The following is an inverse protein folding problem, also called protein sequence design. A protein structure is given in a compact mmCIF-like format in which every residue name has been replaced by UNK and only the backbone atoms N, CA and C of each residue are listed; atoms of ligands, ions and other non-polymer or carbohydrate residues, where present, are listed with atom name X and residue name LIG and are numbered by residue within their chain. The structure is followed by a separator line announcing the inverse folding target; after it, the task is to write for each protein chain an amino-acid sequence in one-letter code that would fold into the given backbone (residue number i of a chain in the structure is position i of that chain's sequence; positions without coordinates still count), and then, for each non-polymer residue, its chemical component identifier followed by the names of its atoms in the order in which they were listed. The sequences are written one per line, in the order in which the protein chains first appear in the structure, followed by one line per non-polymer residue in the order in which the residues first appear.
data_IF_810905194222
#
_entry.id   IF_810905194222
#
_cell.length_a   1.000
_cell.length_b   1.000
_cell.length_c   1.000
_cell.angle_alpha   90.00
_cell.angle_beta   90.00
_cell.angle_gamma   90.00
#
_symmetry.space_group_name_H-M   'P 1'
#
loop_
_entity.id
_entity.type
_entity.pdbx_description
1 polymer ?
#
# COMPACT_ATOMS: atom_id res chain seq x y z
N UNK A 1 35.43 -4.37 2.23
CA UNK A 1 35.75 -5.76 1.88
C UNK A 1 35.00 -6.85 0.56
N UNK A 2 33.24 -6.55 1.34
CA UNK A 2 32.47 -8.03 0.90
C UNK A 2 31.74 -7.41 -0.78
N UNK A 3 31.99 -5.99 -1.16
CA UNK A 3 31.57 -5.27 -2.11
C UNK A 3 32.40 -5.64 -3.50
N UNK A 4 33.47 -7.00 -3.33
CA UNK A 4 34.29 -7.21 -4.79
C UNK A 4 33.61 -8.39 -5.39
N UNK A 5 32.96 -9.00 -4.30
CA UNK A 5 32.63 -10.50 -5.39
C UNK A 5 31.37 -10.75 -6.13
N UNK A 6 30.43 -9.86 -6.22
CA UNK A 6 29.48 -10.00 -7.04
C UNK A 6 28.88 -8.94 -8.33
N UNK A 7 30.34 -8.01 -8.45
CA UNK A 7 30.46 -6.98 -10.05
C UNK A 7 30.11 -7.84 -11.53
N UNK A 8 29.02 -8.42 -11.23
CA UNK A 8 28.34 -8.99 -13.05
C UNK A 8 28.94 -7.82 -13.86
N UNK A 9 30.08 -7.32 -14.82
CA UNK A 9 30.00 -6.58 -15.74
C UNK A 9 28.67 -6.43 -16.47
N UNK A 10 27.72 -5.33 -15.80
CA UNK A 10 26.74 -5.50 -16.87
C UNK A 10 27.23 -4.91 -18.10
N UNK A 11 26.19 -5.51 -19.34
CA UNK A 11 26.93 -5.12 -21.04
C UNK A 11 26.13 -3.73 -21.15
N UNK A 12 26.71 -2.72 -22.19
CA UNK A 12 26.11 -1.87 -22.87
C UNK A 12 25.06 -2.77 -23.93
N UNK A 13 23.68 -2.38 -23.86
CA UNK A 13 22.51 -2.91 -24.96
C UNK A 13 23.43 -2.88 -26.70
N UNK A 14 24.20 -1.90 -26.82
CA UNK A 14 24.87 -1.85 -27.87
C UNK A 14 26.15 -2.76 -28.05
N UNK A 15 26.26 -3.21 -27.53
CA UNK A 15 27.42 -4.44 -27.14
C UNK A 15 27.07 -5.75 -27.18
N UNK A 16 25.88 -5.95 -27.54
CA UNK A 16 25.34 -7.16 -27.53
C UNK A 16 24.89 -7.77 -28.93
N UNK A 17 25.62 -9.19 -29.29
CA UNK A 17 25.33 -9.50 -30.40
C UNK A 17 23.37 -10.34 -30.97
N UNK A 18 23.24 -10.03 -31.92
CA UNK A 18 22.09 -10.26 -32.64
C UNK A 18 21.16 -11.17 -32.00
N UNK A 19 21.87 -12.46 -31.67
CA UNK A 19 21.85 -13.65 -30.70
C UNK A 19 21.49 -13.62 -29.22
N UNK A 20 22.42 -12.24 -28.74
CA UNK A 20 21.94 -12.17 -26.99
C UNK A 20 21.04 -10.83 -27.14
N UNK A 21 20.55 -10.32 -28.06
CA UNK A 21 19.03 -9.30 -28.02
C UNK A 21 18.25 -9.99 -28.21
N UNK A 22 18.01 -10.89 -29.01
CA UNK A 22 16.59 -12.25 -29.27
C UNK A 22 16.52 -12.48 -27.68
N UNK A 23 17.43 -13.34 -27.22
CA UNK A 23 17.56 -13.60 -26.13
C UNK A 23 17.42 -12.85 -24.62
N UNK A 24 17.65 -11.99 -24.57
CA UNK A 24 16.89 -10.57 -23.71
C UNK A 24 15.99 -10.56 -23.25
N UNK A 25 15.12 -10.22 -25.11
CA UNK A 25 13.61 -10.31 -25.48
C UNK A 25 13.05 -11.29 -25.05
N UNK A 26 13.16 -12.47 -25.32
CA UNK A 26 12.68 -13.80 -24.40
C UNK A 26 12.43 -13.56 -23.10
N UNK A 27 13.71 -13.32 -22.24
CA UNK A 27 13.83 -13.41 -20.98
C UNK A 27 13.13 -12.29 -20.28
N UNK A 28 12.82 -10.96 -21.09
CA UNK A 28 12.02 -10.17 -20.90
C UNK A 28 10.39 -10.34 -20.42
N UNK A 29 10.09 -11.01 -22.09
CA UNK A 29 8.74 -11.50 -22.15
C UNK A 29 8.20 -11.83 -21.09
N UNK A 30 9.15 -12.96 -20.71
CA UNK A 30 8.67 -14.34 -19.77
C UNK A 30 8.91 -13.85 -18.08
N UNK A 31 9.49 -12.73 -18.13
CA UNK A 31 8.96 -12.02 -16.86
C UNK A 31 7.81 -10.78 -17.27
N UNK A 32 7.37 -9.78 -17.55
CA UNK A 32 6.45 -9.34 -17.78
C UNK A 32 5.16 -10.51 -17.43
N UNK A 33 4.93 -11.70 -18.64
CA UNK A 33 3.95 -12.36 -18.63
C UNK A 33 3.58 -12.91 -17.08
N UNK A 34 5.05 -13.38 -16.52
CA UNK A 34 4.46 -13.71 -14.79
C UNK A 34 4.63 -12.41 -13.61
N UNK A 35 4.61 -11.03 -14.15
CA UNK A 35 4.48 -9.89 -13.14
C UNK A 35 2.87 -9.77 -13.58
N UNK A 36 2.38 -10.12 -14.60
CA UNK A 36 1.40 -9.73 -15.21
C UNK A 36 0.21 -10.89 -14.76
N UNK A 37 0.38 -12.11 -15.15
CA UNK A 37 0.01 -13.23 -13.66
C UNK A 37 -0.55 -12.60 -12.24
N UNK A 38 0.93 -12.24 -11.49
CA UNK A 38 0.45 -11.77 -10.16
C UNK A 38 0.15 -10.93 -9.77
N UNK A 39 -0.06 -9.41 -10.54
CA UNK A 39 -1.12 -8.50 -10.44
C UNK A 39 -2.61 -9.48 -10.82
N UNK A 40 -3.10 -10.30 -11.83
CA UNK A 40 -4.10 -11.04 -12.18
C UNK A 40 -4.77 -11.66 -11.00
N UNK A 41 -3.68 -12.31 -10.44
CA UNK A 41 -4.05 -13.13 -9.13
C UNK A 41 -3.94 -11.93 -7.74
N UNK A 42 -3.65 -11.19 -7.66
CA UNK A 42 -3.68 -9.77 -6.61
C UNK A 42 -5.21 -9.59 -6.69
N UNK A 43 -5.26 -9.21 -8.06
CA UNK A 43 -6.69 -8.49 -8.30
C UNK A 43 -8.22 -9.29 -8.22
N UNK A 44 -8.07 -10.61 -8.26
CA UNK A 44 -8.94 -11.45 -8.62
C UNK A 44 -10.20 -10.96 -7.71
N UNK A 45 -9.89 -11.13 -6.61
CA UNK A 45 -10.57 -11.06 -5.48
C UNK A 45 -11.92 -10.27 -4.92
N UNK A 46 -11.22 -9.07 -5.52
CA UNK A 46 -11.79 -7.12 -5.16
C UNK A 46 -12.29 -6.70 -7.00
N UNK A 47 -11.21 -6.69 -7.49
CA UNK A 47 -10.98 -6.43 -8.97
C UNK A 47 -11.59 -7.30 -10.34
N UNK A 48 -12.38 -8.49 -9.79
CA UNK A 48 -12.12 -9.29 -11.04
C UNK A 48 -12.05 -9.09 -12.13
N UNK A 49 -12.04 -8.00 -12.90
CA UNK A 49 -12.69 -7.63 -14.49
C UNK A 49 -11.14 -6.91 -14.68
N UNK A 50 -10.78 -6.16 -14.03
CA UNK A 50 -8.94 -5.66 -14.17
C UNK A 50 -7.64 -7.15 -14.19
N UNK A 51 -8.38 -8.20 -12.97
CA UNK A 51 -7.57 -9.39 -13.68
C UNK A 51 -7.92 -10.16 -14.68
N UNK A 52 -8.79 -9.93 -15.49
CA UNK A 52 -9.26 -10.55 -16.27
C UNK A 52 -8.40 -9.90 -17.77
N UNK A 53 -8.06 -8.45 -17.39
CA UNK A 53 -7.15 -7.55 -18.81
C UNK A 53 -6.37 -8.40 -18.56
N UNK A 54 -5.26 -8.16 -17.01
CA UNK A 54 -3.84 -8.99 -16.22
C UNK A 54 -4.04 -10.49 -17.19
N UNK A 55 -4.67 -11.32 -17.11
CA UNK A 55 -4.42 -12.54 -17.80
C UNK A 55 -4.59 -12.69 -19.06
N UNK A 56 -5.35 -11.89 -20.21
CA UNK A 56 -5.12 -11.59 -21.24
C UNK A 56 -3.93 -11.27 -21.58
N UNK A 57 -3.42 -9.77 -21.43
CA UNK A 57 -1.89 -9.49 -21.11
C UNK A 57 -0.81 -10.55 -21.12
N UNK A 58 -1.06 -11.41 -20.16
CA UNK A 58 0.26 -12.18 -20.02
C UNK A 58 0.00 -13.44 -20.71
N UNK A 59 -1.01 -14.00 -21.34
CA UNK A 59 -1.13 -14.71 -22.59
C UNK A 59 -0.52 -14.06 -23.97
N UNK A 60 -0.71 -12.95 -23.94
CA UNK A 60 0.10 -11.90 -25.23
C UNK A 60 1.49 -12.06 -24.81
N UNK A 61 1.80 -11.75 -23.88
CA UNK A 61 3.40 -11.46 -23.46
C UNK A 61 4.15 -13.35 -23.91
N UNK A 62 3.22 -13.98 -23.29
CA UNK A 62 3.65 -15.62 -23.94
C UNK A 62 3.93 -15.79 -25.46
N UNK A 63 3.07 -15.29 -26.02
CA UNK A 63 2.45 -15.19 -27.44
C UNK A 63 3.89 -14.46 -28.12
N UNK A 64 4.08 -13.56 -27.93
CA UNK A 64 5.48 -12.51 -27.73
C UNK A 64 6.74 -13.64 -27.69
N UNK A 65 6.78 -13.73 -26.40
CA UNK A 65 8.00 -14.81 -25.99
C UNK A 65 8.20 -16.02 -27.07
N UNK A 66 6.34 -17.01 -27.45
CA UNK A 66 7.10 -17.83 -28.32
C UNK A 66 7.46 -17.64 -30.01
N UNK A 67 7.13 -16.37 -30.45
CA UNK A 67 7.51 -15.87 -31.54
C UNK A 67 8.99 -15.49 -32.10
N UNK A 68 9.22 -15.30 -30.46
CA UNK A 68 10.58 -14.85 -30.30
C UNK A 68 11.51 -15.63 -30.13
N UNK A 69 11.15 -16.99 -29.91
CA UNK A 69 11.83 -18.57 -29.87
C UNK A 69 12.06 -19.06 -30.87
N UNK A 70 11.03 -19.16 -31.42
CA UNK A 70 10.73 -19.57 -33.03
C UNK A 70 12.06 -18.95 -33.86
N UNK A 71 11.72 -17.29 -33.65
CA UNK A 71 12.41 -16.76 -34.63
C UNK A 71 14.30 -17.48 -34.28
N UNK A 72 14.57 -17.07 -32.54
CA UNK A 72 15.95 -17.33 -32.30
C UNK A 72 16.24 -18.63 -32.54
N UNK A 73 15.25 -20.03 -32.99
CA UNK A 73 15.94 -21.56 -33.16
C UNK A 73 15.75 -21.47 -34.45
N UNK A 74 15.50 -20.81 -35.37
CA UNK A 74 15.45 -21.06 -37.25
C UNK A 74 16.92 -20.30 -37.08
N UNK A 75 17.18 -19.56 -36.35
CA UNK A 75 18.43 -18.15 -36.87
C UNK A 75 19.62 -19.05 -36.09
N UNK A 76 19.35 -19.03 -35.03
CA UNK A 76 20.86 -19.79 -34.17
C UNK A 76 20.71 -21.16 -33.60
N UNK A 77 19.57 -21.57 -33.99
CA UNK A 77 19.27 -23.35 -33.15
C UNK A 77 18.72 -23.03 -31.91
N UNK A 78 18.96 -24.62 -31.01
CA UNK A 78 18.35 -24.61 -29.97
C UNK A 78 18.88 -23.92 -28.96
N UNK A 79 20.12 -23.25 -28.78
CA UNK A 79 20.93 -23.10 -27.61
C UNK A 79 20.78 -22.12 -27.33
N UNK A 80 19.93 -21.19 -26.32
CA UNK A 80 19.34 -19.59 -26.28
C UNK A 80 20.14 -19.03 -25.24
N UNK A 81 21.36 -18.25 -25.21
CA UNK A 81 22.18 -17.37 -24.35
C UNK A 81 21.47 -17.31 -23.62
N UNK A 82 21.87 -17.35 -21.81
CA UNK A 82 21.30 -17.04 -20.59
C UNK A 82 21.83 -15.39 -20.55
N UNK A 83 20.80 -14.78 -20.80
CA UNK A 83 20.93 -13.12 -20.99
C UNK A 83 19.75 -12.88 -20.61
N UNK A 84 20.05 -11.98 -18.94
CA UNK A 84 18.34 -11.26 -18.40
C UNK A 84 18.58 -9.64 -18.26
N UNK A 85 17.91 -9.34 -18.36
CA UNK A 85 17.52 -7.47 -17.80
C UNK A 85 18.94 -6.98 -16.89
N UNK A 86 18.76 -7.77 -16.08
CA UNK A 86 20.12 -7.15 -14.42
C UNK A 86 21.42 -7.75 -15.28
N UNK A 87 21.65 -8.44 -16.54
CA UNK A 87 23.01 -8.28 -17.10
C UNK A 87 23.10 -6.78 -18.04
N UNK A 88 22.40 -6.33 -18.21
CA UNK A 88 22.37 -5.23 -19.30
C UNK A 88 22.48 -3.52 -18.88
N UNK A 89 23.20 -2.86 -19.14
CA UNK A 89 22.82 -1.52 -18.13
C UNK A 89 22.29 -0.63 -18.90
N UNK A 90 21.10 0.27 -18.17
CA UNK A 90 20.46 1.06 -18.51
C UNK A 90 18.96 0.29 -19.18
N UNK A 91 19.31 -1.01 -19.17
CA UNK A 91 17.73 -1.51 -19.26
C UNK A 91 16.86 -1.83 -17.82
N UNK A 92 15.37 -1.52 -18.02
CA UNK A 92 14.70 -1.66 -17.10
C UNK A 92 14.63 -2.41 -15.84
N UNK A 93 14.65 -1.65 -15.14
CA UNK A 93 14.24 -1.50 -13.50
C UNK A 93 13.14 -2.49 -13.13
N UNK A 94 12.57 -3.32 -13.12
CA UNK A 94 11.30 -3.58 -12.77
C UNK A 94 11.05 -4.16 -11.03
N UNK A 95 9.71 -3.29 -10.48
CA UNK A 95 9.67 -3.26 -9.09
C UNK A 95 9.07 -5.25 -8.81
N UNK A 96 9.70 -5.36 -7.41
CA UNK A 96 8.82 -7.01 -7.08
C UNK A 96 7.05 -6.38 -7.14
N UNK A 97 6.72 -7.13 -7.52
CA UNK A 97 5.05 -7.82 -7.72
C UNK A 97 4.64 -7.23 -6.16
N UNK A 98 5.56 -7.98 -5.09
CA UNK A 98 4.54 -8.57 -3.96
C UNK A 98 5.12 -6.35 -3.18
N UNK A 99 6.10 -5.87 -3.65
CA UNK A 99 6.04 -4.44 -3.59
C UNK A 99 4.61 -3.38 -4.02
N UNK A 100 4.40 -3.53 -5.31
CA UNK A 100 3.18 -3.00 -6.24
C UNK A 100 1.66 -3.30 -5.68
N UNK A 101 1.59 -4.73 -5.79
CA UNK A 101 0.15 -5.40 -5.18
C UNK A 101 -0.14 -4.72 -3.84
N UNK A 102 0.20 -4.28 -2.88
CA UNK A 102 -0.17 -3.65 -1.58
C UNK A 102 -0.38 -2.04 -2.10
N UNK A 103 -0.37 -1.55 -3.20
CA UNK A 103 -1.00 0.19 -3.10
C UNK A 103 -1.66 0.16 -3.88
N UNK A 104 -2.79 -0.90 -4.39
CA UNK A 104 -4.08 -0.35 -4.75
C UNK A 104 -3.96 -0.92 -6.46
N UNK A 105 -5.03 -1.08 -7.24
CA UNK A 105 -5.39 -0.88 -8.30
C UNK A 105 -4.70 0.46 -9.24
N UNK A 106 -4.77 1.14 -9.23
CA UNK A 106 -4.17 2.38 -9.67
C UNK A 106 -2.73 2.46 -9.78
N UNK A 107 -2.30 1.71 -8.89
CA UNK A 107 -0.65 1.76 -8.71
C UNK A 107 -0.14 0.80 -9.35
N UNK A 108 -1.06 -0.77 -9.50
CA UNK A 108 -0.73 -2.10 -10.49
C UNK A 108 -0.85 -1.37 -11.96
N UNK A 109 -1.90 -0.40 -12.36
CA UNK A 109 -2.24 -0.08 -13.61
C UNK A 109 -1.41 1.12 -13.78
N UNK A 110 -0.88 2.24 -13.15
CA UNK A 110 0.56 2.83 -13.24
C UNK A 110 1.74 2.43 -13.65
N UNK A 111 2.45 0.96 -13.25
CA UNK A 111 2.96 0.03 -13.02
C UNK A 111 2.98 -0.68 -14.67
N UNK A 112 2.28 -1.24 -15.07
CA UNK A 112 1.72 -2.29 -16.24
C UNK A 112 1.76 -0.70 -17.35
N UNK A 113 1.30 0.48 -17.28
CA UNK A 113 1.89 1.20 -18.54
C UNK A 113 3.38 1.49 -18.22
N UNK A 114 3.94 1.87 -17.31
CA UNK A 114 5.65 1.79 -17.34
C UNK A 114 6.52 0.46 -17.91
N UNK A 115 5.65 -0.76 -17.69
CA UNK A 115 6.30 -1.51 -18.19
C UNK A 115 6.07 -1.77 -19.64
N UNK A 116 4.89 -1.31 -20.57
CA UNK A 116 4.83 -1.35 -21.43
C UNK A 116 5.45 -0.27 -22.29
N UNK A 117 5.43 0.81 -21.81
CA UNK A 117 5.86 1.83 -22.44
C UNK A 117 7.94 1.38 -22.41
N UNK A 118 8.52 1.23 -21.72
CA UNK A 118 9.81 0.61 -21.17
C UNK A 118 9.64 -0.79 -22.42
N UNK A 119 9.31 -1.76 -22.57
CA UNK A 119 9.03 -2.81 -23.56
C UNK A 119 9.30 -2.12 -24.96
N UNK A 120 8.68 -1.31 -25.15
CA UNK A 120 8.14 -0.54 -26.88
C UNK A 120 9.52 0.52 -26.90
N UNK A 121 10.14 1.29 -25.92
CA UNK A 121 11.67 1.77 -26.32
C UNK A 121 12.47 0.75 -26.24
N UNK A 122 13.04 -0.63 -25.68
CA UNK A 122 13.55 -1.46 -25.75
C UNK A 122 13.50 -2.27 -27.15
N UNK A 123 12.34 -2.12 -28.23
CA UNK A 123 12.19 -2.67 -29.26
C UNK A 123 12.76 -1.59 -29.95
N UNK A 124 12.20 -0.63 -29.80
CA UNK A 124 12.91 0.87 -30.81
C UNK A 124 14.36 0.66 -30.73
N UNK A 125 14.95 0.47 -29.89
CA UNK A 125 16.44 0.72 -29.77
C UNK A 125 16.90 -0.71 -30.23
N UNK A 126 16.52 -1.97 -30.22
CA UNK A 126 16.98 -3.33 -30.51
C UNK A 126 16.80 -3.06 -32.28
N UNK A 127 15.93 -2.54 -32.24
CA UNK A 127 15.62 -2.12 -34.06
C UNK A 127 16.53 -1.46 -35.01
N UNK A 128 17.67 -0.93 -34.54
CA UNK A 128 19.02 -0.13 -34.90
C UNK A 128 19.89 -0.93 -34.50
N UNK A 129 20.23 -2.08 -33.84
CA UNK A 129 21.28 -2.64 -33.74
C UNK A 129 21.21 -3.98 -34.90
N UNK A 130 19.86 -4.43 -34.94
CA UNK A 130 19.48 -5.62 -35.86
C UNK A 130 19.81 -5.14 -37.41
N UNK A 131 20.73 -6.36 -38.31
CA UNK A 131 20.50 -6.25 -39.98
C UNK A 131 19.47 -6.88 -40.49
N UNK A 132 19.32 -8.39 -39.72
CA UNK A 132 18.65 -9.10 -40.39
C UNK A 132 17.16 -8.33 -40.82
N UNK A 133 16.79 -8.78 -41.80
CA UNK A 133 15.01 -8.42 -42.14
C UNK A 133 13.82 -9.27 -41.39
N UNK A 134 14.06 -10.78 -41.11
CA UNK A 134 12.93 -11.34 -40.51
C UNK A 134 13.15 -10.45 -38.94
N UNK A 135 14.38 -11.13 -38.68
CA UNK A 135 14.28 -10.16 -36.78
C UNK A 135 14.00 -8.75 -37.04
N UNK A 136 14.39 -7.39 -37.75
CA UNK A 136 13.82 -6.43 -37.62
C UNK A 136 12.13 -6.31 -38.04
N UNK A 137 11.54 -7.37 -39.05
CA UNK A 137 10.00 -6.79 -38.83
C UNK A 137 9.63 -7.60 -37.58
N UNK A 138 10.24 -8.85 -37.03
CA UNK A 138 9.60 -9.44 -35.47
C UNK A 138 9.53 -7.98 -34.47
N UNK A 139 10.77 -7.60 -34.30
CA UNK A 139 10.62 -6.68 -33.52
C UNK A 139 10.16 -5.06 -33.49
N UNK A 140 9.69 -4.93 -34.94
CA UNK A 140 8.92 -4.03 -35.15
C UNK A 140 7.31 -4.51 -35.02
N UNK A 141 6.77 -5.56 -35.14
CA UNK A 141 5.60 -5.55 -35.01
C UNK A 141 5.63 -6.04 -33.61
N UNK A 142 6.43 -6.33 -32.33
CA UNK A 142 6.41 -6.55 -31.18
C UNK A 142 6.42 -4.79 -30.69
N UNK A 143 7.09 -3.66 -31.34
CA UNK A 143 7.02 -2.37 -30.74
C UNK A 143 5.48 -1.71 -31.28
N UNK A 144 4.47 -2.44 -31.92
CA UNK A 144 3.87 -1.71 -32.37
C UNK A 144 2.77 -2.34 -31.40
N UNK A 145 2.95 -3.98 -30.94
CA UNK A 145 1.93 -4.27 -29.94
C UNK A 145 2.34 -3.56 -28.55
N UNK A 146 3.47 -3.33 -27.93
CA UNK A 146 3.52 -2.97 -27.06
C UNK A 146 3.18 -1.31 -26.82
N UNK A 147 3.14 -0.71 -27.68
CA UNK A 147 2.72 0.57 -27.90
C UNK A 147 0.94 0.45 -27.99
N UNK A 148 0.41 -0.38 -28.37
CA UNK A 148 -0.84 -0.80 -28.44
C UNK A 148 -1.03 -1.07 -27.35
N UNK A 149 -0.52 -2.21 -26.15
CA UNK A 149 -0.90 -2.35 -24.51
C UNK A 149 -0.72 -1.18 -23.91
N UNK A 150 0.44 -0.53 -24.32
CA UNK A 150 0.77 0.90 -23.34
C UNK A 150 -0.65 1.50 -23.19
N UNK A 151 -1.24 1.99 -24.65
CA UNK A 151 -2.26 2.77 -24.73
C UNK A 151 -3.71 1.76 -24.01
N UNK A 152 -3.47 0.41 -24.00
CA UNK A 152 -4.84 0.15 -23.16
C UNK A 152 -4.64 -0.37 -21.38
N UNK A 153 -3.45 -0.30 -21.10
CA UNK A 153 -2.88 -0.03 -19.80
C UNK A 153 -3.51 1.25 -19.09
N UNK A 154 -3.15 2.88 -20.19
CA UNK A 154 -3.69 3.58 -19.86
C UNK A 154 -5.24 3.87 -20.14
N UNK A 155 -5.86 3.33 -21.03
CA UNK A 155 -7.37 3.15 -21.22
C UNK A 155 -7.83 2.21 -20.15
N UNK A 156 -7.42 1.61 -19.66
CA UNK A 156 -7.86 0.89 -18.02
C UNK A 156 -8.07 1.92 -17.01
N UNK A 157 -7.38 2.80 -17.12
CA UNK A 157 -7.92 4.18 -15.79
C UNK A 157 -8.78 4.59 -16.54
N UNK A 158 -9.29 4.67 -18.15
CA UNK A 158 -9.93 6.20 -18.34
C UNK A 158 -11.29 5.41 -19.63
N UNK A 159 -11.24 4.47 -20.42
CA UNK A 159 -11.96 3.80 -21.50
C UNK A 159 -12.55 2.63 -22.01
N UNK A 160 -11.93 1.49 -21.37
CA UNK A 160 -11.98 0.08 -21.46
C UNK A 160 -13.38 -0.68 -20.33
N UNK A 161 -12.70 0.48 -19.11
CA UNK A 161 -13.86 -0.52 -17.75
C UNK A 161 -14.72 0.56 -18.28
N UNK A 162 -16.33 -0.01 -18.06
CA UNK A 162 -17.50 0.55 -18.32
C UNK A 162 -17.73 1.48 -17.47
N UNK A 163 -18.28 2.77 -17.00
CA UNK A 163 -17.75 3.53 -15.91
C UNK A 163 -18.83 3.13 -14.73
N UNK A 164 -19.68 2.25 -15.00
CA UNK A 164 -20.39 1.55 -14.17
C UNK A 164 -19.51 0.50 -13.19
N UNK A 165 -18.00 -0.48 -13.96
CA UNK A 165 -17.41 -1.06 -12.98
C UNK A 165 -16.39 0.03 -12.73
N UNK A 166 -15.35 1.05 -13.09
CA UNK A 166 -14.77 2.39 -12.84
C UNK A 166 -15.60 2.55 -11.01
N UNK A 167 -16.26 2.92 -11.28
CA UNK A 167 -17.48 3.41 -9.82
C UNK A 167 -17.47 2.31 -8.91
N UNK A 168 -17.41 1.18 -9.32
CA UNK A 168 -17.92 -0.34 -8.25
C UNK A 168 -16.47 -0.57 -8.26
N UNK A 169 -15.08 -0.23 -8.57
CA UNK A 169 -14.05 -0.28 -8.29
C UNK A 169 -13.58 0.43 -7.57
N UNK A 170 -13.35 1.75 -7.33
CA UNK A 170 -13.54 3.26 -6.68
C UNK A 170 -14.59 2.47 -5.23
N UNK A 171 -15.85 2.43 -5.29
CA UNK A 171 -16.01 2.16 -3.85
C UNK A 171 -15.26 0.69 -3.11
N UNK A 172 -15.13 -0.33 -4.40
CA UNK A 172 -14.51 -1.30 -3.38
C UNK A 172 -13.01 -0.72 -2.46
N UNK A 173 -12.38 -0.03 -3.76
CA UNK A 173 -10.71 0.74 -2.95
C UNK A 173 -11.49 1.65 -1.54
N UNK A 174 -12.16 2.15 -1.80
CA UNK A 174 -13.13 2.91 -0.33
C UNK A 174 -13.55 2.29 0.53
N UNK A 175 -13.81 1.04 0.21
CA UNK A 175 -14.87 0.62 1.36
C UNK A 175 -13.32 -0.30 1.83
N UNK A 176 -12.47 -1.11 1.36
CA UNK A 176 -11.51 -1.58 1.73
C UNK A 176 -10.41 -0.61 2.69
N UNK A 177 -10.12 0.50 2.20
CA UNK A 177 -9.26 1.77 2.94
C UNK A 177 -10.27 2.03 4.47
N UNK A 178 -11.83 2.36 4.50
CA UNK A 178 -12.48 2.24 5.45
C UNK A 178 -12.63 1.15 6.51
N UNK A 179 -12.12 -0.24 5.96
CA UNK A 179 -12.38 -0.90 6.59
C UNK A 179 -11.20 -1.73 6.82
N UNK A 180 -10.05 -1.29 6.47
CA UNK A 180 -8.66 -1.76 6.43
C UNK A 180 -8.06 -0.92 7.65
N UNK A 181 -7.99 0.31 7.88
CA UNK A 181 -7.58 1.42 8.28
C UNK A 181 -8.26 2.66 8.83
N UNK A 182 -9.45 2.94 8.49
CA UNK A 182 -10.21 4.30 8.83
C UNK A 182 -10.58 3.47 10.06
N UNK A 183 -11.67 2.75 9.48
CA UNK A 183 -12.52 2.14 11.15
C UNK A 183 -11.73 1.25 12.26
N UNK A 184 -11.20 0.66 12.03
CA UNK A 184 -9.75 0.04 13.06
C UNK A 184 -9.00 1.29 14.01
N UNK A 185 -8.61 2.11 13.37
CA UNK A 185 -7.99 3.29 13.32
C UNK A 185 -8.85 4.31 14.25
N UNK A 186 -9.96 5.00 13.80
CA UNK A 186 -10.68 5.19 15.09
C UNK A 186 -11.40 4.56 16.04
N UNK A 187 -11.45 3.26 16.22
CA UNK A 187 -11.62 2.50 17.01
C UNK A 187 -10.53 3.00 18.08
N UNK A 188 -9.37 2.33 17.71
CA UNK A 188 -8.05 2.52 18.70
C UNK A 188 -7.97 4.53 18.63
N UNK A 189 -8.17 5.52 18.14
CA UNK A 189 -8.40 6.50 18.73
C UNK A 189 -9.39 7.11 19.98
N UNK A 190 -10.30 6.01 19.57
CA UNK A 190 -11.53 6.27 20.35
C UNK A 190 -11.28 5.89 21.88
N UNK A 191 -10.50 4.33 21.70
CA UNK A 191 -10.22 3.86 23.01
C UNK A 191 -8.77 4.47 23.92
N UNK A 192 -8.19 5.15 22.87
CA UNK A 192 -6.91 5.60 23.62
C UNK A 192 -7.39 7.04 24.45
N UNK A 193 -7.82 7.71 23.55
CA UNK A 193 -8.55 9.00 24.19
C UNK A 193 -9.43 9.18 25.12
N UNK A 194 -10.32 8.04 24.94
CA UNK A 194 -11.18 7.56 26.79
C UNK A 194 -10.83 7.01 27.55
N UNK A 195 -10.10 5.63 27.16
CA UNK A 195 -9.61 4.75 28.33
C UNK A 195 -8.70 5.42 28.94
N UNK A 196 -8.12 6.45 28.65
CA UNK A 196 -6.21 6.52 29.13
C UNK A 196 -6.65 8.02 30.12
N UNK A 197 -7.97 8.85 29.90
CA UNK A 197 -8.56 10.04 30.56
C UNK A 197 -8.59 9.84 32.59
N UNK A 198 -9.40 8.62 32.69
CA UNK A 198 -9.79 8.53 33.85
C UNK A 198 -8.00 8.15 34.49
N UNK A 199 -6.82 7.16 34.27
CA UNK A 199 -5.88 7.23 35.28
C UNK A 199 -5.00 8.54 34.92
N UNK A 200 -4.57 9.43 33.60
CA UNK A 200 -4.28 10.09 33.38
C UNK A 200 -4.48 11.49 34.43
N UNK A 201 -5.88 11.89 34.57
CA UNK A 201 -6.44 13.22 35.43
C UNK A 201 -6.70 12.40 36.99
N UNK A 202 -6.87 11.27 37.42
CA UNK A 202 -6.42 10.47 38.41
C UNK A 202 -5.15 10.83 38.94
N UNK A 203 -4.24 10.43 38.36
CA UNK A 203 -2.84 10.33 38.94
C UNK A 203 -2.34 12.12 39.06
N UNK A 204 -3.24 12.93 37.68
CA UNK A 204 -2.72 14.61 37.91
C UNK A 204 -3.40 14.99 39.29
N UNK A 205 -4.51 14.85 39.60
CA UNK A 205 -5.19 15.43 40.76
C UNK A 205 -4.71 14.87 42.38
N UNK A 206 -4.28 13.63 42.28
CA UNK A 206 -3.70 12.96 43.11
C UNK A 206 -2.76 13.19 43.70
N UNK A 207 -1.48 13.27 43.00
CA UNK A 207 0.08 13.81 42.80
C UNK A 207 0.31 15.08 42.84
N UNK A 208 -0.71 15.77 42.02
CA UNK A 208 0.16 17.30 41.52
C UNK A 208 1.34 17.62 40.87
N UNK A 209 1.78 16.33 40.47
CA UNK A 209 3.34 16.28 39.75
C UNK A 209 3.39 15.50 38.66
N UNK A 210 3.76 16.58 37.84
CA UNK A 210 3.36 16.29 36.45
C UNK A 210 4.31 15.43 35.57
N UNK A 211 5.45 15.21 36.17
CA UNK A 211 5.87 13.94 35.68
C UNK A 211 5.75 12.79 35.88
N UNK A 212 5.03 12.25 37.00
CA UNK A 212 4.83 11.51 37.29
C UNK A 212 3.16 11.16 36.47
N UNK A 213 2.26 11.71 36.67
CA UNK A 213 1.25 11.97 35.78
C UNK A 213 1.88 11.72 34.14
N UNK A 214 2.98 12.38 33.66
CA UNK A 214 3.33 11.98 32.20
C UNK A 214 3.41 10.72 32.27
N UNK A 215 4.35 10.01 32.44
CA UNK A 215 5.13 8.53 32.99
C UNK A 215 3.49 7.62 33.48
N UNK A 216 2.77 7.99 33.75
CA UNK A 216 1.28 6.81 34.04
C UNK A 216 0.38 7.30 32.95
N UNK A 217 0.40 8.28 32.12
CA UNK A 217 -0.15 8.68 30.49
C UNK A 217 0.44 7.74 29.87
N UNK A 218 1.85 8.16 29.52
CA UNK A 218 3.13 7.61 28.55
C UNK A 218 2.79 5.91 28.80
N UNK A 219 3.06 5.14 30.09
CA UNK A 219 2.61 3.97 30.32
C UNK A 219 1.60 3.65 29.90
N UNK A 220 0.06 4.03 30.13
CA UNK A 220 -1.28 3.62 29.80
C UNK A 220 -1.41 3.52 28.30
N UNK A 221 -0.95 4.64 27.63
CA UNK A 221 -1.18 4.77 26.08
C UNK A 221 -0.82 3.50 25.31
N UNK A 222 0.55 3.77 26.10
CA UNK A 222 1.89 2.65 24.87
C UNK A 222 1.10 0.82 25.60
N UNK A 223 0.57 0.82 26.76
CA UNK A 223 -0.57 -0.46 26.81
C UNK A 223 -1.72 -1.03 26.20
N UNK A 224 -2.22 0.38 26.27
CA UNK A 224 -3.54 0.60 25.67
C UNK A 224 -3.11 0.01 24.45
N UNK A 225 -2.90 0.81 23.55
CA UNK A 225 -2.02 0.88 21.78
C UNK A 225 -1.33 -0.41 21.53
N UNK A 226 -0.32 -1.50 22.51
CA UNK A 226 -0.48 -3.02 22.36
C UNK A 226 -1.52 -3.98 22.36
N UNK A 227 -2.57 -3.75 23.35
CA UNK A 227 -3.54 -4.36 23.56
C UNK A 227 -4.39 -4.68 22.49
N UNK A 228 -4.23 -3.21 22.22
CA UNK A 228 -5.83 -2.81 21.48
C UNK A 228 -5.50 -3.35 19.97
N UNK A 229 -4.09 -3.18 19.76
CA UNK A 229 -3.41 -3.63 18.15
C UNK A 229 -3.07 -5.17 18.20
N UNK A 230 -2.92 -6.17 19.51
CA UNK A 230 -3.25 -7.44 19.09
C UNK A 230 -4.51 -8.20 19.36
N UNK A 231 -5.44 -7.27 19.77
CA UNK A 231 -6.65 -7.62 19.88
C UNK A 231 -7.22 -7.54 18.29
N UNK A 232 -7.61 -6.29 17.87
CA UNK A 232 -7.73 -6.30 16.48
C UNK A 232 -7.21 -7.00 15.60
N UNK A 233 -5.88 -7.18 15.73
CA UNK A 233 -5.12 -8.88 15.13
C UNK A 233 -5.58 -9.92 14.76
N UNK A 234 -6.15 -10.32 16.42
CA UNK A 234 -6.41 -12.06 16.73
C UNK A 234 -8.33 -11.98 16.30
N UNK A 235 -8.65 -10.55 16.05
CA UNK A 235 -9.94 -10.96 16.26
C UNK A 235 -11.06 -11.99 15.20
N UNK A 236 -10.60 -11.36 13.55
CA UNK A 236 -10.50 -12.63 12.69
C UNK A 236 -9.40 -12.30 11.69
N UNK A 237 -9.74 -12.88 10.89
CA UNK A 237 -8.37 -13.75 9.82
C UNK A 237 -8.74 -12.60 8.80
N UNK A 238 -9.97 -11.64 8.38
CA UNK A 238 -10.13 -10.79 7.44
C UNK A 238 -10.85 -11.34 6.19
N UNK A 239 -11.00 -12.50 6.33
CA UNK A 239 -11.58 -13.32 4.89
C UNK A 239 -12.97 -13.42 4.95
N UNK A 240 -13.94 -13.83 5.90
CA UNK A 240 -15.50 -13.41 6.18
C UNK A 240 -15.93 -11.88 6.13
N UNK A 241 -15.36 -11.59 6.76
CA UNK A 241 -15.80 -10.20 7.07
C UNK A 241 -15.36 -9.07 5.96
N UNK A 242 -14.12 -9.28 4.71
CA UNK A 242 -13.71 -8.43 3.83
C UNK A 242 -13.16 -7.68 4.13
N UNK A 243 -12.73 -7.42 5.38
CA UNK A 243 -11.96 -6.45 6.15
C UNK A 243 -10.58 -6.10 5.85
N UNK A 244 -9.88 -6.76 5.27
CA UNK A 244 -8.92 -6.78 4.47
C UNK A 244 -7.69 -7.44 5.88
N UNK A 245 -6.39 -7.11 5.32
CA UNK A 245 -5.26 -8.15 6.37
C UNK A 245 -5.41 -7.94 8.09
N UNK A 246 -5.70 -8.31 8.88
CA UNK A 246 -5.14 -8.12 10.50
C UNK A 246 -4.46 -7.96 10.92
N UNK A 247 -3.20 -7.69 10.23
CA UNK A 247 -2.20 -7.09 11.04
C UNK A 247 -1.69 -5.36 10.46
N UNK A 248 -2.77 -5.20 9.45
CA UNK A 248 -3.25 -3.75 8.67
C UNK A 248 -3.79 -2.84 9.98
N UNK A 249 -5.21 -3.47 9.76
CA UNK A 249 -6.07 -3.26 10.94
C UNK A 249 -5.50 -3.06 12.67
N UNK A 250 -4.53 -4.38 12.89
CA UNK A 250 -4.07 -4.22 14.19
C UNK A 250 -2.82 -3.20 14.16
N UNK A 251 -2.30 -2.78 13.18
CA UNK A 251 -1.02 -1.56 13.07
C UNK A 251 -2.04 -0.13 13.21
N UNK A 252 -3.26 -0.18 12.54
CA UNK A 252 -3.91 1.18 12.53
C UNK A 252 -4.48 1.21 13.93
N UNK A 253 -5.23 0.34 14.54
CA UNK A 253 -5.92 0.34 15.83
C UNK A 253 -4.87 0.89 17.27
N UNK A 254 -3.48 0.05 17.27
CA UNK A 254 -3.19 0.21 18.15
C UNK A 254 -2.40 1.14 18.02
N UNK A 255 -1.78 1.97 16.74
CA UNK A 255 -0.52 2.85 16.46
C UNK A 255 -1.79 4.21 16.87
N UNK A 256 -3.16 4.14 16.90
CA UNK A 256 -3.77 5.38 16.47
C UNK A 256 -4.46 5.31 18.14
N UNK A 257 -4.72 4.53 18.90
CA UNK A 257 -5.06 4.19 20.37
C UNK A 257 -3.49 4.78 21.31
N UNK A 258 -2.65 4.22 20.96
CA UNK A 258 -1.53 5.22 21.27
C UNK A 258 -0.93 6.92 21.23
N UNK A 259 -1.31 7.13 20.09
CA UNK A 259 -1.56 8.60 19.62
C UNK A 259 -2.85 9.35 20.56
N UNK A 260 -3.96 8.51 20.43
CA UNK A 260 -4.64 9.28 20.95
C UNK A 260 -4.97 9.47 22.94
N UNK A 261 -4.36 8.72 23.73
CA UNK A 261 -3.81 8.33 24.73
C UNK A 261 -2.79 9.35 25.42
N UNK A 262 -1.14 9.30 24.22
CA UNK A 262 -0.56 10.23 24.42
C UNK A 262 -0.81 11.84 23.90
N UNK A 263 -1.79 12.14 22.65
CA UNK A 263 -2.25 13.52 23.09
C UNK A 263 -2.72 14.06 24.16
N UNK A 264 -2.89 13.86 25.10
CA UNK A 264 -3.46 14.79 26.51
C UNK A 264 -2.24 14.28 27.77
N UNK A 265 -1.47 13.45 27.75
CA UNK A 265 -0.71 12.84 28.10
C UNK A 265 0.56 13.95 27.99
N UNK A 266 1.05 14.28 26.68
CA UNK A 266 1.77 15.28 26.46
C UNK A 266 2.04 16.54 26.86
N UNK A 267 0.68 17.30 27.10
CA UNK A 267 1.35 18.46 28.26
C UNK A 267 1.59 18.45 29.48
N UNK A 268 1.57 16.84 30.54
CA UNK A 268 2.33 17.27 31.34
C UNK A 268 3.73 17.16 31.42
N UNK A 269 4.29 17.34 30.75
CA UNK A 269 5.96 17.53 30.33
C UNK A 269 5.91 19.40 30.68
N UNK A 270 5.05 19.88 30.89
CA UNK A 270 5.45 21.32 31.49
C UNK A 270 5.70 21.31 32.56
N UNK A 271 6.42 21.75 33.48
CA UNK A 271 6.16 21.56 34.68
C UNK A 271 5.28 22.32 35.49
N UNK A 272 5.00 23.42 35.23
CA UNK A 272 3.28 23.56 35.87
C UNK A 272 2.01 23.22 35.65
N UNK A 273 1.91 22.69 37.01
CA UNK A 273 0.72 21.99 36.88
C UNK A 273 -0.53 22.21 36.44
N UNK A 274 -0.69 23.37 36.79
CA UNK A 274 -2.10 24.29 36.17
C UNK A 274 -2.58 24.13 34.40
N UNK A 275 -1.11 24.65 34.06
CA UNK A 275 -0.66 24.94 33.00
C UNK A 275 -0.86 23.44 32.08
N UNK A 276 -0.39 22.65 32.24
CA UNK A 276 -0.16 21.54 31.90
C UNK A 276 -2.00 20.75 31.74
N UNK A 277 -2.44 20.70 33.29
CA UNK A 277 -3.53 20.34 32.56
C UNK A 277 -4.74 21.21 32.33
N UNK A 278 -4.68 22.56 31.97
CA UNK A 278 -5.41 23.43 30.92
C UNK A 278 -5.34 22.76 29.82
N UNK A 279 -3.80 22.34 29.08
CA UNK A 279 -3.52 22.14 27.94
C UNK A 279 -3.97 20.66 27.42
N UNK A 280 -3.84 19.95 28.85
CA UNK A 280 -4.29 18.35 28.51
C UNK A 280 -5.92 18.65 28.01
N UNK A 281 -6.74 18.88 29.26
CA UNK A 281 -8.44 19.38 28.86
C UNK A 281 -8.80 20.01 27.79
N UNK A 282 -7.89 20.92 26.86
CA UNK A 282 -8.41 21.50 25.85
C UNK A 282 -7.69 20.61 24.90
N UNK A 283 -6.88 20.00 24.65
CA UNK A 283 -6.30 18.32 23.79
C UNK A 283 -7.70 17.48 23.87
N UNK A 284 -8.24 17.10 24.95
CA UNK A 284 -8.97 16.34 25.15
C UNK A 284 -10.34 16.62 24.14
N UNK A 285 -11.09 18.09 24.58
CA UNK A 285 -11.61 18.90 24.24
C UNK A 285 -11.46 18.68 22.28
N UNK A 286 -10.51 18.97 21.85
CA UNK A 286 -9.94 18.94 20.23
C UNK A 286 -10.71 17.42 19.93
N UNK A 287 -10.12 16.19 20.75
CA UNK A 287 -9.73 15.05 20.29
C UNK A 287 -11.14 14.46 20.22
N UNK A 288 -11.76 14.80 21.11
CA UNK A 288 -13.61 14.03 20.89
C UNK A 288 -14.46 14.16 19.82
N UNK A 289 -13.75 16.11 19.72
CA UNK A 289 -14.67 16.90 18.27
C UNK A 289 -14.56 16.73 17.23
N UNK A 290 -13.16 16.13 17.04
CA UNK A 290 -12.24 15.15 15.78
C UNK A 290 -12.79 13.79 16.12
N UNK A 291 -13.05 13.27 16.82
CA UNK A 291 -13.45 11.72 17.00
C UNK A 291 -15.37 11.54 16.00
N UNK A 292 -16.04 12.48 16.90
CA UNK A 292 -17.23 12.57 16.21
C UNK A 292 -16.87 13.17 14.84
N UNK A 293 -16.69 14.43 14.45
CA UNK A 293 -16.20 14.43 13.21
C UNK A 293 -15.69 13.54 12.07
N UNK A 294 -14.93 12.64 12.73
CA UNK A 294 -14.27 11.52 11.31
C UNK A 294 -15.27 10.01 11.71
N UNK A 295 -16.00 10.45 12.64
CA UNK A 295 -17.02 8.85 12.53
C UNK A 295 -18.09 9.79 11.79
N UNK A 296 -18.65 11.00 12.23
CA UNK A 296 -19.85 11.42 10.87
C UNK A 296 -18.99 11.41 9.06
N UNK A 297 -17.76 11.58 9.35
CA UNK A 297 -17.61 11.55 7.59
C UNK A 297 -17.26 10.51 7.03
N UNK A 298 -16.89 9.29 7.98
CA UNK A 298 -16.67 8.22 7.18
C UNK A 298 -17.42 6.58 7.56
N UNK A 299 -18.36 7.43 8.81
CA UNK A 299 -19.21 5.80 9.46
C UNK A 299 -20.85 5.93 9.34
N UNK A 300 -20.98 7.20 8.40
CA UNK A 300 -22.21 7.62 8.51
C UNK A 300 -23.19 8.13 9.21
N UNK A 301 -22.51 8.06 9.91
CA UNK A 301 -23.33 8.33 11.90
C UNK A 301 -23.74 10.19 11.89
N UNK A 302 -25.40 10.22 12.12
CA UNK A 302 -25.43 11.55 12.08
C UNK A 302 -24.59 12.31 12.79
N UNK A 303 -23.82 13.42 12.76
CA UNK A 303 -22.83 13.81 13.73
C UNK A 303 -23.56 14.31 14.71
N UNK A 304 -24.77 14.72 15.08
CA UNK A 304 -25.34 14.91 17.00
C UNK A 304 -25.16 13.45 17.46
N UNK A 305 -25.56 12.82 16.93
CA UNK A 305 -25.33 11.33 17.96
C UNK A 305 -23.99 10.50 18.09
N UNK A 306 -23.45 10.98 16.94
CA UNK A 306 -21.54 10.44 16.97
C UNK A 306 -21.14 11.33 18.78
N UNK A 307 -21.15 13.37 18.18
CA UNK A 307 -20.93 14.09 19.27
C UNK A 307 -21.47 13.53 20.47
N UNK A 308 -23.02 13.45 20.86
CA UNK A 308 -23.48 13.35 21.89
C UNK A 308 -22.33 11.94 22.63
N UNK A 309 -22.69 10.61 21.93
CA UNK A 309 -21.68 9.23 22.48
C UNK A 309 -20.57 9.79 22.96
N UNK A 310 -19.69 10.57 22.03
CA UNK A 310 -17.90 10.48 22.42
C UNK A 310 -17.87 11.51 23.74
N UNK A 311 -18.50 12.58 23.60
CA UNK A 311 -18.21 13.71 24.09
C UNK A 311 -19.12 13.49 25.52
N UNK A 312 -20.30 12.81 25.58
CA UNK A 312 -20.63 12.54 26.74
C UNK A 312 -19.47 11.25 27.25
N UNK A 313 -19.58 9.97 26.54
CA UNK A 313 -18.53 9.36 27.05
C UNK A 313 -17.31 9.91 27.93
N UNK A 314 -16.81 10.43 27.18
CA UNK A 314 -15.17 10.72 27.39
C UNK A 314 -15.84 11.83 28.63
N UNK A 315 -16.22 13.09 28.68
CA UNK A 315 -16.95 13.41 30.10
C UNK A 315 -17.24 13.00 31.47
N UNK A 316 -17.60 11.95 31.02
CA UNK A 316 -18.07 10.90 32.12
C UNK A 316 -16.79 10.12 33.02
N UNK A 317 -15.75 10.17 31.51
CA UNK A 317 -14.97 9.45 32.07
C UNK A 317 -13.67 10.14 32.81
N UNK A 318 -13.45 11.31 32.48
CA UNK A 318 -12.78 12.46 32.68
C UNK A 318 -13.49 12.91 34.05
N UNK A 319 -14.57 12.87 34.40
CA UNK A 319 -15.33 13.33 35.80
C UNK A 319 -14.66 12.16 36.82
N UNK A 320 -14.24 10.77 36.63
CA UNK A 320 -14.97 9.46 37.22
C UNK A 320 -12.94 10.12 37.49
N UNK A 321 -12.32 10.23 36.42
CA UNK A 321 -10.72 10.75 37.34
C UNK A 321 -10.16 11.58 37.76
N UNK A 322 -10.78 12.52 37.55
CA UNK A 322 -10.53 13.62 38.38
C UNK A 322 -11.59 13.56 40.01
N UNK A 323 -12.38 12.87 39.93
CA UNK A 323 -13.28 12.70 41.20
C UNK A 323 -12.02 11.25 42.23
N UNK A 324 -11.75 10.48 41.30
CA UNK A 324 -10.69 9.58 41.73
C UNK A 324 -9.62 9.88 42.59
N UNK A 325 -8.96 11.08 41.64
CA UNK A 325 -7.69 11.83 42.33
C UNK A 325 -7.74 12.70 42.99
N UNK A 326 -9.20 13.22 43.10
CA UNK A 326 -9.11 14.34 44.70
C UNK A 326 -9.81 13.70 46.35
N UNK A 327 -9.75 11.85 45.97
CA UNK A 327 -10.70 11.18 46.98
C UNK A 327 -9.39 11.26 47.78
#
# INVERSE_FOLDING_TARGET
MLSRFFGHRRHELTALSEQQLLALAISSEEDDARIYLAYADGLREDFPQSAKVFDEMAEEENRHRQALIDLHQERFGNQIPLIRREHVRGYIERKPDWLVRPLGIEKVREMAEKMEEQAYRFYIEALKLVRDASTRKLLGDLAIAEKAHESLAHSLGVQHTPDDVQEVEKQTERRQLILTYIQPGLAGLMDGSVSTLAPIFAAAFATQDTWQTFLVGLSASLGAGISMGFTEAAHDDGKLSGRGSPLKRGLANGLMTAIGGLGHALPYLISDFWTATTIAAIVVFIELWAIAYIQHRFMETPFFRAAIQVVLGGGLVLATGILIGNA
#
